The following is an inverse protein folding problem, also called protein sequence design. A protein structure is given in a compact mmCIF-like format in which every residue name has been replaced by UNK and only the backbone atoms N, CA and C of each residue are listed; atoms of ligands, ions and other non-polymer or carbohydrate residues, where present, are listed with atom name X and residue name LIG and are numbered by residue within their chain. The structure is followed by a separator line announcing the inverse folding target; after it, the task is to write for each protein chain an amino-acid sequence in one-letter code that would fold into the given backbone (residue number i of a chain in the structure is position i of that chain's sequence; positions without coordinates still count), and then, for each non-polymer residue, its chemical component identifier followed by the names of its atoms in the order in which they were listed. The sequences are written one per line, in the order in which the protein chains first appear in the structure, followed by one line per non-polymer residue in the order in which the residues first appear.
data_IF_225893058227
#
_entry.id   IF_225893058227
#
_cell.length_a   1.000
_cell.length_b   1.000
_cell.length_c   1.000
_cell.angle_alpha   90.00
_cell.angle_beta   90.00
_cell.angle_gamma   90.00
#
_symmetry.space_group_name_H-M   'P 1'
#
loop_
_entity.id
_entity.type
_entity.pdbx_description
1 polymer ?
#
# COMPACT_ATOMS: atom_id res chain seq x y z
N UNK A 1 -19.03 -30.85 -6.24
CA UNK A 1 -18.89 -30.72 -5.47
C UNK A 1 -17.43 -30.46 -5.09
N UNK A 2 -16.61 -31.05 -5.92
CA UNK A 2 -15.09 -31.05 -5.57
C UNK A 2 -14.52 -29.69 -6.84
N UNK A 3 -15.34 -29.17 -7.90
CA UNK A 3 -14.92 -28.07 -8.53
C UNK A 3 -15.18 -27.05 -8.12
N UNK A 4 -16.15 -26.93 -7.34
CA UNK A 4 -16.28 -25.81 -6.81
C UNK A 4 -15.56 -24.98 -5.13
N UNK A 5 -15.24 -26.22 -4.61
CA UNK A 5 -14.38 -25.88 -3.53
C UNK A 5 -12.69 -25.49 -3.95
N UNK A 6 -12.52 -26.54 -5.16
CA UNK A 6 -11.22 -26.11 -5.69
C UNK A 6 -11.03 -24.61 -6.16
N UNK A 7 -12.51 -24.16 -6.78
CA UNK A 7 -11.90 -22.61 -7.69
C UNK A 7 -12.08 -21.78 -6.14
N UNK A 8 -12.74 -21.56 -4.75
CA UNK A 8 -12.72 -21.42 -3.82
C UNK A 8 -11.23 -21.74 -3.42
N UNK A 9 -10.71 -22.35 -3.65
CA UNK A 9 -9.45 -22.47 -2.70
C UNK A 9 -8.24 -21.90 -3.54
N UNK A 10 -8.71 -21.71 -5.22
CA UNK A 10 -7.44 -20.86 -5.77
C UNK A 10 -7.95 -19.60 -5.66
N UNK A 11 -8.84 -19.00 -5.58
CA UNK A 11 -9.22 -17.75 -5.28
C UNK A 11 -8.72 -17.46 -3.92
N UNK A 12 -8.47 -18.05 -3.16
CA UNK A 12 -8.25 -17.45 -1.46
C UNK A 12 -6.63 -17.56 -1.85
N UNK A 13 -5.84 -18.45 -2.70
CA UNK A 13 -5.04 -18.10 -2.67
C UNK A 13 -4.18 -17.23 -3.57
N UNK A 14 -4.90 -16.62 -4.34
CA UNK A 14 -4.41 -15.35 -5.58
C UNK A 14 -5.22 -14.11 -4.29
N UNK A 15 -5.55 -14.40 -3.26
CA UNK A 15 -6.04 -13.05 -2.43
C UNK A 15 -4.76 -12.58 -1.74
N UNK A 16 -4.42 -13.91 -0.95
CA UNK A 16 -3.43 -13.76 -0.65
C UNK A 16 -1.91 -13.65 -0.85
N UNK A 17 -1.26 -14.13 -2.26
CA UNK A 17 -1.09 -13.18 -2.75
C UNK A 17 -0.69 -11.68 -3.27
N UNK A 18 -1.96 -11.44 -3.68
CA UNK A 18 -2.38 -9.21 -4.04
C UNK A 18 -2.07 -8.99 -2.69
N UNK A 19 -2.46 -9.31 -1.55
CA UNK A 19 -2.34 -8.65 -0.02
C UNK A 19 -0.90 -8.62 0.29
N UNK A 20 0.20 -9.67 -0.13
CA UNK A 20 1.04 -9.75 0.10
C UNK A 20 2.45 -9.13 -0.77
N UNK A 21 1.79 -8.47 -2.24
CA UNK A 21 2.33 -8.08 -3.03
C UNK A 21 2.03 -6.82 -2.73
N UNK A 22 0.86 -5.97 -2.38
CA UNK A 22 0.67 -5.09 -1.69
C UNK A 22 1.49 -4.32 -0.54
N UNK A 23 1.48 -4.82 0.60
CA UNK A 23 2.02 -4.82 1.54
C UNK A 23 3.97 -4.79 1.72
N UNK A 24 4.43 -5.56 0.63
CA UNK A 24 5.56 -5.27 0.10
C UNK A 24 6.02 -4.03 -0.90
N UNK A 25 4.46 -3.49 -1.76
CA UNK A 25 4.80 -2.63 -2.67
C UNK A 25 4.70 -0.97 -1.17
N UNK A 26 3.99 -1.48 -0.54
CA UNK A 26 3.65 0.26 0.64
C UNK A 26 5.39 -0.21 1.78
N UNK A 27 6.12 -1.68 1.61
CA UNK A 27 7.26 -1.14 1.86
C UNK A 27 8.10 -0.22 1.44
N UNK A 28 8.54 -0.95 -0.17
CA UNK A 28 9.06 -0.47 -0.85
C UNK A 28 8.97 1.41 -1.09
N UNK A 29 8.08 1.66 -0.93
CA UNK A 29 7.59 3.00 -0.85
C UNK A 29 7.95 3.72 0.21
N UNK A 30 7.95 3.55 1.46
CA UNK A 30 8.17 4.33 2.32
C UNK A 30 9.37 4.68 2.50
N UNK A 31 10.67 4.10 2.17
CA UNK A 31 11.79 4.23 2.36
C UNK A 31 12.33 4.89 1.52
N UNK A 32 12.09 5.07 0.37
CA UNK A 32 12.53 6.30 -0.32
C UNK A 32 11.69 7.52 -0.24
N UNK A 33 10.57 7.36 0.08
CA UNK A 33 10.03 8.40 0.47
C UNK A 33 10.80 8.96 1.92
N UNK A 34 10.82 8.32 2.72
CA UNK A 34 11.58 8.77 4.01
C UNK A 34 12.80 9.52 3.50
N UNK A 35 13.58 8.94 2.67
CA UNK A 35 14.98 9.35 2.59
C UNK A 35 14.56 10.48 1.67
N UNK A 36 13.90 10.69 0.87
CA UNK A 36 13.60 12.29 0.47
C UNK A 36 13.03 13.38 1.03
N UNK A 37 12.11 12.70 2.16
CA UNK A 37 11.94 13.62 3.07
C UNK A 37 12.77 14.67 4.67
N UNK A 38 14.23 13.32 4.29
CA UNK A 38 14.74 13.58 5.05
C UNK A 38 15.94 15.05 4.57
N UNK A 39 16.09 14.09 3.53
CA UNK A 39 17.20 15.03 2.74
C UNK A 39 16.40 16.39 1.91
N UNK A 40 15.41 16.39 2.22
CA UNK A 40 14.56 17.68 1.64
C UNK A 40 14.73 18.92 2.84
N UNK A 41 14.87 18.06 4.31
CA UNK A 41 14.77 19.30 5.44
C UNK A 41 15.86 19.88 5.53
N UNK A 42 17.18 19.56 4.78
CA UNK A 42 18.15 19.61 4.53
C UNK A 42 18.43 21.30 3.20
N UNK A 43 17.25 21.40 2.47
CA UNK A 43 17.24 22.36 1.49
C UNK A 43 16.77 23.52 2.28
N UNK A 44 17.41 24.81 2.54
CA UNK A 44 16.48 25.96 2.91
C UNK A 44 16.23 26.78 2.32
N UNK A 45 15.38 25.99 1.27
CA UNK A 45 13.90 27.41 -0.09
C UNK A 45 12.79 27.10 -0.22
N UNK A 46 12.37 27.62 -0.77
CA UNK A 46 11.17 27.55 -1.48
C UNK A 46 10.66 25.87 -2.05
N UNK A 47 11.79 25.67 -2.74
CA UNK A 47 11.62 23.90 -3.27
C UNK A 47 12.05 22.66 -2.12
N UNK A 48 12.41 23.58 -1.29
CA UNK A 48 12.35 22.56 -0.03
C UNK A 48 11.64 22.02 0.81
N UNK A 49 10.78 22.83 1.19
CA UNK A 49 9.10 23.17 1.16
C UNK A 49 8.29 22.17 0.07
N UNK A 50 8.25 22.51 -0.99
CA UNK A 50 7.20 22.10 -1.72
C UNK A 50 7.62 20.34 -1.75
N UNK A 51 9.03 19.79 -1.53
CA UNK A 51 9.49 18.75 -2.00
C UNK A 51 9.06 18.41 -0.32
N UNK A 52 9.04 18.68 0.04
CA UNK A 52 8.60 18.37 1.84
C UNK A 52 6.90 17.50 1.92
N UNK A 53 6.17 18.90 1.15
CA UNK A 53 4.70 18.67 1.40
C UNK A 53 4.63 17.23 0.07
N UNK A 54 5.23 17.16 -1.07
CA UNK A 54 4.47 16.28 -1.63
C UNK A 54 4.69 14.91 -1.39
N UNK A 55 6.39 14.73 -0.76
CA UNK A 55 6.50 13.60 0.03
C UNK A 55 5.61 13.32 1.09
N UNK A 56 5.12 14.45 2.29
CA UNK A 56 4.43 13.77 3.22
C UNK A 56 2.81 13.55 2.31
N UNK A 57 1.90 13.83 0.87
CA UNK A 57 1.23 14.28 0.75
C UNK A 57 1.32 12.55 0.16
N UNK A 58 2.41 11.80 -0.72
CA UNK A 58 2.67 10.76 -1.49
C UNK A 58 2.18 9.69 -0.17
N UNK A 59 3.29 10.29 0.90
CA UNK A 59 2.90 9.29 2.02
C UNK A 59 1.59 8.70 2.50
N UNK A 60 0.82 10.16 2.65
CA UNK A 60 -0.54 9.90 3.01
C UNK A 60 -1.79 8.90 1.82
N UNK A 61 -0.84 9.12 0.87
CA UNK A 61 -1.99 8.78 -0.73
C UNK A 61 -1.26 6.98 -0.53
N UNK A 62 -0.52 6.74 -0.38
CA UNK A 62 0.09 4.86 -0.06
C UNK A 62 -0.66 4.57 1.53
N UNK A 63 -0.95 5.34 2.35
CA UNK A 63 -1.64 4.48 3.52
C UNK A 63 -2.80 4.66 3.62
N UNK A 64 -3.42 5.37 3.09
CA UNK A 64 -5.00 5.21 2.23
C UNK A 64 -5.00 4.63 1.56
N UNK A 65 -5.00 4.08 0.23
CA UNK A 65 -5.28 3.43 -0.21
C UNK A 65 -4.55 1.63 0.17
N UNK A 66 -3.78 1.73 0.93
CA UNK A 66 -3.13 0.56 1.71
C UNK A 66 -4.35 0.13 3.02
N UNK A 67 -4.72 1.29 3.80
CA UNK A 67 -5.77 0.92 4.37
C UNK A 67 -7.57 0.31 3.43
N UNK A 68 -8.00 1.02 2.53
CA UNK A 68 -8.63 0.85 1.54
C UNK A 68 -8.57 -0.77 0.83
N UNK A 69 -7.58 -1.34 0.18
CA UNK A 69 -7.73 -2.71 0.24
C UNK A 69 -7.13 -3.77 1.24
N UNK A 70 -7.55 -3.55 2.52
CA UNK A 70 -7.30 -4.17 3.64
C UNK A 70 -8.69 -4.45 3.78
N UNK A 71 -9.59 -3.11 3.90
CA UNK A 71 -11.23 -3.17 3.79
C UNK A 71 -11.55 -4.42 3.03
N UNK A 72 -11.36 -3.57 1.82
CA UNK A 72 -12.14 -4.35 0.24
C UNK A 72 -11.82 -5.79 0.48
N UNK A 73 -10.58 -6.41 1.19
CA UNK A 73 -10.07 -7.87 1.39
C UNK A 73 -11.07 -8.26 2.90
N UNK A 74 -11.11 -7.83 3.61
CA UNK A 74 -12.46 -8.21 5.21
C UNK A 74 -13.16 -8.24 4.66
N UNK A 75 -14.24 -7.46 3.21
CA UNK A 75 -15.23 -7.34 3.36
C UNK A 75 -15.78 -8.94 2.12
N UNK A 76 -14.71 -9.47 1.48
CA UNK A 76 -14.38 -10.27 0.79
C UNK A 76 -14.57 -11.59 1.36
N UNK A 77 -13.88 -11.88 2.53
CA UNK A 77 -14.29 -13.22 3.49
C UNK A 77 -15.16 -13.27 3.89
N UNK A 78 -15.85 -12.19 4.76
CA UNK A 78 -17.29 -12.39 5.41
C UNK A 78 -18.29 -11.89 4.58
N UNK A 79 -18.25 -12.36 3.23
CA UNK A 79 -19.76 -12.60 2.48
C UNK A 79 -19.71 -14.35 1.46
N UNK A 80 -19.14 -15.19 2.50
CA UNK A 80 -19.44 -16.82 1.93
C UNK A 80 -20.01 -17.64 3.33
#
# INVERSE_FOLDING_TARGET
MSELNSLLDHNSALLERARTQVGNLAHTLKNPLTVIGNEAKGIDCEQGKVILKQTAAMANSVTLYLSQARILFVRKTDGL
#
